data_IF_914247363470
#
_entry.id   IF_914247363470
#
_cell.length_a   1.000
_cell.length_b   1.000
_cell.length_c   1.000
_cell.angle_alpha   90.00
_cell.angle_beta   90.00
_cell.angle_gamma   90.00
#
_symmetry.space_group_name_H-M   'P 1'
#
loop_
_entity.id
_entity.type
_entity.pdbx_description
1 polymer ?
#
# COMPACT_ATOMS: atom_id res chain seq x y z
N UNK A 1 32.04 -25.92 -37.26
CA UNK A 1 31.32 -26.27 -35.84
C UNK A 1 30.27 -25.41 -35.79
N UNK A 2 28.78 -25.94 -36.34
CA UNK A 2 28.05 -25.24 -36.56
C UNK A 2 27.02 -24.95 -35.39
N UNK A 3 26.46 -23.46 -35.21
CA UNK A 3 25.93 -22.70 -34.10
C UNK A 3 24.27 -22.43 -34.95
N UNK A 4 23.64 -23.18 -33.82
CA UNK A 4 22.26 -23.29 -34.05
C UNK A 4 21.33 -22.33 -33.88
N UNK A 5 20.51 -21.28 -34.24
CA UNK A 5 19.32 -20.67 -33.58
C UNK A 5 18.38 -20.81 -34.01
N UNK A 6 17.79 -21.43 -32.58
CA UNK A 6 16.85 -22.39 -32.41
C UNK A 6 16.48 -21.83 -31.06
N UNK A 7 16.04 -19.99 -31.11
CA UNK A 7 14.94 -19.80 -30.19
C UNK A 7 13.55 -18.21 -30.40
N UNK A 8 13.38 -18.15 -31.59
CA UNK A 8 13.14 -17.15 -32.54
C UNK A 8 11.42 -17.45 -32.54
N UNK A 9 11.09 -18.53 -32.93
CA UNK A 9 9.56 -18.63 -33.44
C UNK A 9 8.50 -18.67 -32.84
N UNK A 10 9.17 -19.78 -31.67
CA UNK A 10 8.09 -20.16 -30.11
C UNK A 10 7.28 -18.93 -29.69
N UNK A 11 8.46 -17.48 -29.88
CA UNK A 11 7.47 -16.28 -29.27
C UNK A 11 6.73 -15.79 -30.02
N UNK A 12 6.71 -15.81 -31.38
CA UNK A 12 6.02 -15.18 -32.63
C UNK A 12 4.64 -15.90 -32.26
N UNK A 13 4.84 -17.28 -31.96
CA UNK A 13 3.81 -18.43 -32.33
C UNK A 13 2.95 -18.12 -31.26
N UNK A 14 3.45 -17.63 -29.86
CA UNK A 14 2.33 -17.11 -28.64
C UNK A 14 1.61 -16.25 -28.69
N UNK A 15 2.48 -15.11 -29.15
CA UNK A 15 1.95 -13.77 -29.73
C UNK A 15 0.69 -14.03 -30.53
N UNK A 16 0.91 -15.06 -31.56
CA UNK A 16 -0.39 -15.01 -32.64
C UNK A 16 -1.39 -15.89 -31.72
N UNK A 17 -0.96 -16.74 -31.15
CA UNK A 17 -2.09 -17.78 -30.62
C UNK A 17 -2.83 -16.52 -29.46
N UNK A 18 -2.14 -15.63 -29.27
CA UNK A 18 -2.95 -14.83 -27.80
C UNK A 18 -3.62 -13.92 -28.63
N UNK A 19 -3.19 -13.16 -29.43
CA UNK A 19 -4.35 -12.64 -30.61
C UNK A 19 -5.41 -13.33 -31.29
N UNK A 20 -4.97 -14.33 -31.73
CA UNK A 20 -6.21 -14.86 -32.04
C UNK A 20 -7.17 -15.51 -31.16
N UNK A 21 -6.49 -15.59 -29.49
CA UNK A 21 -7.67 -16.32 -28.70
C UNK A 21 -8.50 -14.46 -28.48
N UNK A 22 -7.65 -13.48 -28.27
CA UNK A 22 -8.46 -12.22 -27.92
C UNK A 22 -9.40 -11.88 -28.64
N UNK A 23 -8.95 -11.99 -29.89
CA UNK A 23 -10.17 -11.59 -31.17
C UNK A 23 -11.20 -12.48 -31.26
N UNK A 24 -11.24 -13.98 -30.95
CA UNK A 24 -12.14 -14.46 -31.10
C UNK A 24 -12.99 -14.65 -29.55
N UNK A 25 -12.54 -14.03 -28.85
CA UNK A 25 -13.35 -13.51 -27.45
C UNK A 25 -13.92 -12.49 -27.15
N UNK A 26 -13.57 -11.07 -27.95
CA UNK A 26 -14.26 -10.31 -28.45
C UNK A 26 -15.09 -10.75 -29.96
N UNK A 27 -14.88 -11.35 -31.01
CA UNK A 27 -16.01 -11.72 -31.83
C UNK A 27 -17.03 -12.55 -31.24
N UNK A 28 -16.55 -13.52 -30.25
CA UNK A 28 -17.66 -14.33 -30.21
C UNK A 28 -19.11 -14.30 -29.74
N UNK A 29 -19.18 -12.77 -29.24
CA UNK A 29 -20.69 -12.00 -28.79
C UNK A 29 -21.98 -12.05 -29.80
N UNK A 30 -20.66 -11.18 -30.96
CA UNK A 30 -21.58 -10.71 -32.07
C UNK A 30 -22.08 -12.00 -33.34
N UNK A 31 -21.43 -13.15 -32.90
CA UNK A 31 -22.20 -14.46 -33.70
C UNK A 31 -23.32 -15.30 -33.04
N UNK A 32 -23.70 -14.64 -31.85
CA UNK A 32 -24.92 -15.25 -31.00
C UNK A 32 -25.85 -13.69 -31.63
N UNK A 33 -27.35 -14.59 -32.01
CA UNK A 33 -28.65 -13.47 -32.20
C UNK A 33 -28.12 -12.45 -30.91
N UNK A 34 -28.65 -11.05 -31.44
CA UNK A 34 -28.44 -9.59 -30.61
C UNK A 34 -29.16 -10.10 -29.20
N UNK A 35 -30.43 -10.57 -29.11
CA UNK A 35 -30.84 -10.97 -27.76
C UNK A 35 -30.19 -12.15 -27.28
N UNK A 36 -29.59 -12.73 -27.39
CA UNK A 36 -29.06 -14.25 -26.90
C UNK A 36 -27.39 -13.91 -26.86
N UNK A 37 -26.87 -12.80 -27.23
CA UNK A 37 -25.57 -12.41 -26.60
C UNK A 37 -25.70 -10.88 -25.42
N UNK A 38 -26.66 -10.45 -25.11
CA UNK A 38 -26.81 -9.92 -23.91
C UNK A 38 -26.62 -10.45 -22.79
N UNK A 39 -26.81 -11.66 -22.89
CA UNK A 39 -27.21 -12.73 -21.07
C UNK A 39 -25.44 -12.88 -21.18
N UNK A 40 -24.45 -13.17 -21.36
CA UNK A 40 -23.47 -13.62 -20.98
C UNK A 40 -22.48 -12.07 -20.35
N UNK A 41 -22.88 -10.85 -21.12
CA UNK A 41 -22.57 -9.97 -20.69
C UNK A 41 -23.23 -9.22 -19.71
N UNK A 42 -24.35 -9.39 -19.55
CA UNK A 42 -25.20 -8.91 -18.59
C UNK A 42 -24.84 -10.43 -17.37
N UNK A 43 -24.72 -11.26 -17.62
CA UNK A 43 -24.04 -12.01 -16.60
C UNK A 43 -22.76 -11.71 -15.66
N UNK A 44 -21.69 -11.53 -16.77
CA UNK A 44 -20.38 -11.19 -16.18
C UNK A 44 -20.58 -9.66 -15.32
N UNK A 45 -21.39 -8.48 -16.05
CA UNK A 45 -21.43 -7.40 -15.20
C UNK A 45 -22.00 -7.68 -13.83
N UNK A 46 -23.15 -8.51 -13.64
CA UNK A 46 -23.71 -8.78 -12.23
C UNK A 46 -22.91 -9.51 -11.38
N UNK A 47 -21.88 -10.50 -11.62
CA UNK A 47 -21.24 -11.20 -10.87
C UNK A 47 -19.95 -9.82 -10.81
N UNK A 48 -19.20 -8.99 -11.51
CA UNK A 48 -18.12 -7.64 -11.30
C UNK A 48 -19.16 -6.58 -10.11
N UNK A 49 -20.33 -6.20 -10.86
CA UNK A 49 -20.90 -4.96 -10.10
C UNK A 49 -20.85 -5.96 -8.76
N UNK A 50 -21.67 -7.21 -8.39
CA UNK A 50 -22.03 -7.78 -6.99
C UNK A 50 -21.07 -8.14 -6.48
N UNK A 51 -19.79 -8.57 -6.93
CA UNK A 51 -18.94 -8.88 -6.20
C UNK A 51 -18.08 -7.09 -5.86
N UNK A 52 -17.44 -6.17 -6.53
CA UNK A 52 -17.12 -4.73 -6.34
C UNK A 52 -18.30 -4.43 -4.98
N UNK A 53 -19.85 -4.74 -5.35
CA UNK A 53 -20.79 -4.09 -4.40
C UNK A 53 -19.70 -4.79 -2.81
N UNK A 54 -20.19 -6.25 -2.80
CA UNK A 54 -19.67 -6.93 -1.71
C UNK A 54 -18.50 -6.73 -1.20
N UNK A 55 -17.33 -6.31 -1.50
CA UNK A 55 -16.13 -5.76 -1.13
C UNK A 55 -15.71 -4.77 -0.62
N UNK A 56 -17.05 -3.62 -1.21
CA UNK A 56 -17.06 -2.45 -0.36
C UNK A 56 -17.93 -2.34 0.57
N UNK A 57 -19.50 -3.17 0.79
CA UNK A 57 -20.23 -3.31 1.56
C UNK A 57 -19.26 -4.09 3.21
N UNK A 58 -18.63 -5.30 2.68
CA UNK A 58 -17.58 -5.64 3.31
C UNK A 58 -16.79 -4.61 3.91
N UNK A 59 -16.00 -3.84 3.63
CA UNK A 59 -14.87 -3.03 3.92
C UNK A 59 -15.56 -1.94 5.07
N UNK A 60 -16.87 -2.02 4.90
CA UNK A 60 -17.62 -0.83 5.53
C UNK A 60 -18.00 -2.06 7.26
N UNK A 61 -18.14 -2.72 6.89
CA UNK A 61 -18.74 -3.79 8.26
C UNK A 61 -17.90 -4.19 8.79
N UNK A 62 -16.96 -4.30 8.47
CA UNK A 62 -15.56 -4.96 9.43
C UNK A 62 -14.28 -3.63 9.73
N UNK A 63 -15.11 -2.50 9.37
CA UNK A 63 -14.25 -1.95 9.88
C UNK A 63 -15.37 -1.28 11.52
N UNK A 64 -16.56 -1.53 11.42
CA UNK A 64 -17.14 -1.60 12.88
C UNK A 64 -16.98 -2.87 13.91
N UNK A 65 -16.64 -3.94 13.39
CA UNK A 65 -16.42 -4.86 13.78
C UNK A 65 -15.19 -5.36 14.36
N UNK A 66 -14.00 -4.57 14.13
CA UNK A 66 -12.28 -4.62 14.70
C UNK A 66 -12.87 -4.44 15.57
N UNK A 67 -13.52 -4.07 16.68
CA UNK A 67 -13.86 -2.97 17.71
C UNK A 67 -14.53 -3.85 18.74
N UNK A 68 -14.37 -5.28 18.86
CA UNK A 68 -13.92 -5.93 20.01
C UNK A 68 -13.08 -5.75 21.18
N UNK A 69 -13.16 -4.51 21.97
CA UNK A 69 -12.83 -3.83 22.74
C UNK A 69 -11.90 -4.98 23.70
N UNK A 70 -11.08 -5.59 23.39
CA UNK A 70 -10.36 -6.02 24.28
C UNK A 70 -9.53 -5.12 25.51
N UNK A 71 -10.03 -5.32 26.92
CA UNK A 71 -9.66 -4.22 27.98
C UNK A 71 -8.18 -4.92 28.08
N UNK A 72 -7.36 -4.33 27.30
CA UNK A 72 -6.24 -4.37 27.62
C UNK A 72 -5.82 -3.45 29.18
N UNK A 73 -5.36 -4.27 30.00
CA UNK A 73 -4.96 -3.71 31.24
C UNK A 73 -3.57 -2.55 30.68
N UNK A 74 -4.44 -1.58 31.34
CA UNK A 74 -3.04 -0.48 30.64
C UNK A 74 -1.62 -0.60 31.39
N UNK A 75 -1.84 -0.86 32.72
CA UNK A 75 -0.89 -0.88 33.61
C UNK A 75 -0.07 -2.06 33.06
N UNK A 76 -0.69 -3.42 32.73
CA UNK A 76 0.14 -4.13 31.95
C UNK A 76 1.34 -4.15 30.37
N UNK A 77 0.40 -3.19 29.99
CA UNK A 77 0.92 -2.61 28.71
C UNK A 77 2.53 -2.47 28.55
N UNK A 78 3.63 -2.82 27.63
CA UNK A 78 5.17 -2.79 27.97
C UNK A 78 4.94 -1.29 27.47
N UNK A 79 6.62 -0.74 27.56
CA UNK A 79 7.18 0.58 27.21
C UNK A 79 7.39 0.45 26.01
N UNK A 80 7.00 1.01 24.63
CA UNK A 80 7.42 1.22 23.23
C UNK A 80 8.21 2.23 22.72
N UNK A 81 9.39 2.07 22.12
CA UNK A 81 10.00 3.09 21.44
C UNK A 81 9.07 3.12 19.84
N UNK A 82 8.75 3.85 19.08
CA UNK A 82 8.66 3.82 17.46
C UNK A 82 9.61 4.32 17.15
N UNK A 83 10.51 3.72 16.10
CA UNK A 83 11.96 4.56 15.49
C UNK A 83 11.32 4.70 14.19
N UNK A 84 11.22 5.95 13.73
CA UNK A 84 11.38 5.80 12.26
C UNK A 84 12.30 6.67 11.27
N UNK A 85 12.73 6.08 10.55
CA UNK A 85 13.92 6.66 9.71
C UNK A 85 12.99 7.58 8.74
N UNK A 86 13.59 9.10 8.50
CA UNK A 86 12.84 9.46 7.05
C UNK A 86 13.87 10.35 6.28
N UNK A 87 13.59 10.28 5.24
CA UNK A 87 14.60 10.70 4.22
C UNK A 87 13.65 10.77 2.92
N UNK A 88 14.51 12.55 2.73
CA UNK A 88 13.25 12.86 1.59
C UNK A 88 12.13 12.95 1.09
N UNK A 89 10.92 13.06 2.82
CA UNK A 89 9.71 12.42 3.25
C UNK A 89 9.06 13.66 2.99
N UNK A 90 9.16 14.85 2.74
CA UNK A 90 8.31 16.23 2.62
C UNK A 90 6.72 16.23 2.84
N UNK A 91 6.45 15.46 1.76
CA UNK A 91 5.04 15.15 1.60
C UNK A 91 4.18 14.22 2.10
N UNK A 92 4.33 13.67 3.35
CA UNK A 92 4.37 12.67 4.10
C UNK A 92 4.50 12.50 5.51
N UNK A 93 5.25 13.61 5.82
CA UNK A 93 6.07 13.08 6.74
C UNK A 93 4.85 14.14 8.33
N UNK A 94 4.72 15.23 7.84
CA UNK A 94 3.13 15.23 9.04
C UNK A 94 2.11 14.84 8.99
N UNK A 95 1.82 13.84 8.05
CA UNK A 95 0.65 12.95 8.35
C UNK A 95 1.11 11.77 8.83
N UNK A 96 2.54 11.19 8.99
CA UNK A 96 3.18 10.24 9.65
C UNK A 96 2.91 10.26 11.32
N UNK A 97 3.45 11.66 11.62
CA UNK A 97 3.55 11.82 13.05
C UNK A 97 2.18 12.49 13.64
N UNK A 98 1.59 13.46 12.29
CA UNK A 98 -0.29 13.12 13.38
C UNK A 98 -0.85 11.85 13.40
N UNK A 99 -0.65 10.96 12.55
CA UNK A 99 -0.79 9.28 12.77
C UNK A 99 -0.36 9.39 14.27
N UNK A 100 0.83 9.04 14.30
CA UNK A 100 1.63 8.39 15.13
C UNK A 100 0.94 8.81 16.88
N UNK A 101 0.98 10.32 16.76
CA UNK A 101 0.39 10.64 18.20
C UNK A 101 -0.84 10.56 18.60
N UNK A 102 -1.60 10.47 17.39
CA UNK A 102 -2.82 9.85 17.64
C UNK A 102 -3.11 8.35 17.79
N UNK A 103 -2.37 7.61 17.94
CA UNK A 103 -1.91 5.92 18.56
C UNK A 103 -2.85 6.22 20.21
N UNK A 104 -3.81 5.22 20.37
CA UNK A 104 -4.12 4.58 21.88
C UNK A 104 -3.40 4.36 22.18
N UNK A 105 -2.20 4.60 23.23
CA UNK A 105 -1.42 4.39 24.07
C UNK A 105 -1.47 4.81 25.31
N UNK A 106 -0.92 4.53 26.42
CA UNK A 106 -0.70 5.26 27.39
C UNK A 106 0.55 6.23 27.32
N UNK A 107 0.07 7.70 27.40
CA UNK A 107 1.19 8.63 27.07
C UNK A 107 2.04 8.17 27.56
N UNK A 108 2.41 7.82 28.80
CA UNK A 108 4.25 7.71 29.70
C UNK A 108 4.78 6.27 29.05
N UNK A 109 4.11 5.55 28.26
CA UNK A 109 4.58 4.54 27.74
C UNK A 109 5.06 4.03 26.14
N UNK A 110 4.43 5.15 25.55
CA UNK A 110 4.92 5.76 23.92
C UNK A 110 5.90 6.75 23.52
N UNK A 111 6.89 6.30 23.24
CA UNK A 111 7.72 6.68 22.80
C UNK A 111 7.83 7.14 21.17
N UNK A 112 7.90 8.23 20.58
CA UNK A 112 8.20 8.56 19.01
C UNK A 112 9.83 8.58 18.81
N UNK A 113 10.42 8.03 18.17
CA UNK A 113 11.73 9.07 17.35
C UNK A 113 11.70 8.59 15.91
N UNK A 114 11.68 10.26 15.42
CA UNK A 114 12.06 10.43 13.85
C UNK A 114 13.46 10.76 13.89
N UNK A 115 13.61 9.87 12.52
CA UNK A 115 15.85 10.08 12.68
C UNK A 115 15.44 10.37 11.28
N UNK A 116 16.00 11.81 10.46
CA UNK A 116 16.15 12.21 9.68
C UNK A 116 17.59 12.02 9.07
N UNK A 117 18.01 10.87 8.15
CA UNK A 117 18.64 10.40 7.51
C UNK A 117 19.43 11.29 6.17
N UNK A 118 19.51 12.26 6.73
CA UNK A 118 20.43 13.50 5.74
C UNK A 118 19.22 13.81 4.12
N UNK A 119 18.16 14.32 4.63
CA UNK A 119 17.14 14.55 3.72
C UNK A 119 17.90 16.23 2.59
N UNK A 120 17.62 16.32 2.12
CA UNK A 120 17.76 17.84 0.80
C UNK A 120 16.47 18.39 0.77
N UNK A 121 15.34 17.84 0.70
CA UNK A 121 14.18 18.70 1.06
C UNK A 121 13.69 19.59 1.92
N UNK A 122 12.66 19.42 2.32
CA UNK A 122 12.12 20.39 3.68
C UNK A 122 11.41 19.32 4.62
N UNK A 123 11.99 18.05 4.42
CA UNK A 123 11.97 16.56 5.93
C UNK A 123 12.13 17.71 6.93
N UNK A 124 13.58 18.09 7.48
CA UNK A 124 14.24 18.66 8.43
C UNK A 124 13.39 19.89 9.23
N UNK A 125 13.21 20.71 8.35
CA UNK A 125 12.98 22.08 8.55
C UNK A 125 10.71 21.77 9.35
N UNK A 126 10.19 20.91 8.27
CA UNK A 126 8.51 20.06 8.91
C UNK A 126 8.70 19.34 10.31
N UNK A 127 10.13 18.51 9.95
CA UNK A 127 9.89 17.63 11.47
C UNK A 127 10.23 18.60 12.70
N UNK A 128 11.22 19.87 12.75
CA UNK A 128 11.76 20.51 13.47
C UNK A 128 10.46 21.60 14.31
N UNK A 129 9.21 21.82 13.40
CA UNK A 129 8.04 22.55 13.48
C UNK A 129 6.77 21.46 14.38
N UNK A 130 7.24 20.15 13.81
CA UNK A 130 6.41 19.01 14.34
C UNK A 130 7.10 18.41 15.93
N UNK A 131 8.07 19.07 15.81
CA UNK A 131 8.33 18.41 17.60
C UNK A 131 8.17 19.61 18.55
N UNK A 132 7.96 21.11 18.22
CA UNK A 132 7.19 22.05 18.66
C UNK A 132 6.17 21.98 18.87
N UNK A 133 5.18 21.27 18.45
CA UNK A 133 3.74 20.92 17.93
C UNK A 133 3.73 19.83 19.16
N UNK A 134 4.15 18.75 19.04
CA UNK A 134 4.30 17.22 19.95
C UNK A 134 5.44 17.05 20.73
N UNK A 135 5.41 17.17 22.36
CA UNK A 135 6.26 17.03 23.15
C UNK A 135 6.53 16.07 23.38
N UNK A 136 6.10 14.78 22.68
CA UNK A 136 6.21 13.53 22.90
C UNK A 136 7.35 12.80 21.67
N UNK A 137 7.41 13.84 20.81
CA UNK A 137 7.96 13.52 19.31
C UNK A 137 9.55 13.62 19.45
N UNK A 138 10.59 12.71 19.55
CA UNK A 138 11.79 13.02 19.71
C UNK A 138 12.61 13.34 17.84
N UNK A 139 13.13 14.25 17.65
CA UNK A 139 13.59 14.33 16.49
C UNK A 139 15.15 14.08 15.93
N UNK A 140 15.97 13.01 15.38
CA UNK A 140 17.23 13.43 15.20
C UNK A 140 17.55 13.42 14.11
N UNK A 141 18.49 14.80 13.79
CA UNK A 141 18.71 14.97 12.24
C UNK A 141 20.69 14.21 12.11
N UNK A 142 20.58 13.67 11.43
CA UNK A 142 22.09 12.53 11.10
C UNK A 142 22.53 13.11 9.88
N UNK A 143 24.00 13.71 9.95
CA UNK A 143 24.18 14.02 8.47
C UNK A 143 24.29 12.67 7.38
N UNK A 144 24.28 13.15 6.43
CA UNK A 144 24.52 12.27 5.06
C UNK A 144 25.17 11.39 4.61
N UNK A 145 26.76 11.63 5.34
CA UNK A 145 27.84 10.73 5.44
C UNK A 145 28.26 9.95 6.48
N UNK A 146 27.06 10.19 7.71
CA UNK A 146 27.01 8.81 8.87
C UNK A 146 26.86 7.77 8.29
N UNK A 147 28.59 6.55 8.90
CA UNK A 147 28.30 5.07 8.46
C UNK A 147 27.24 4.45 9.62
N UNK A 148 26.53 3.47 9.22
CA UNK A 148 25.62 2.80 10.07
C UNK A 148 24.84 1.90 9.41
N UNK A 149 24.36 1.32 8.51
CA UNK A 149 23.97 0.24 7.99
C UNK A 149 25.21 -0.70 7.99
N UNK A 150 23.91 -1.98 8.12
CA UNK A 150 24.94 -3.59 7.96
C UNK A 150 26.05 -3.38 7.37
N UNK A 151 27.41 -3.03 8.19
CA UNK A 151 28.59 -3.97 7.34
C UNK A 151 28.45 -5.83 7.53
#
# INVERSE_FOLDING_TARGET
>A
MASTPGSGDHRRVKSAAFLFACGCAGAAPHWLDPVRSLWPAISLAMVLGGYGLRTVLRADLKRGDTAEAFELDREGLPSLDVVVAARDEEGVVTRLVERLTALRYPADRLTTWVIDDGSLDRTPELLDQLAERHPRLNVIHRPRNAGGGKS
#
